data_IF_239074012825
#
_entry.id   IF_239074012825
#
_cell.length_a   1.000
_cell.length_b   1.000
_cell.length_c   1.000
_cell.angle_alpha   90.00
_cell.angle_beta   90.00
_cell.angle_gamma   90.00
#
_symmetry.space_group_name_H-M   'P 1'
#
loop_
_entity.id
_entity.type
_entity.pdbx_description
1 polymer ?
#
# COMPACT_ATOMS: atom_id res chain seq x y z
N UNK A 1 -65.62 56.10 -22.13
CA UNK A 1 -64.91 55.54 -20.86
C UNK A 1 -66.18 54.67 -19.93
N UNK A 2 -65.85 53.95 -19.71
CA UNK A 2 -66.61 52.55 -19.06
C UNK A 2 -67.64 53.19 -17.75
N UNK A 3 -69.08 52.55 -18.09
CA UNK A 3 -70.15 52.49 -17.63
C UNK A 3 -70.08 51.29 -16.96
N UNK A 4 -70.57 50.99 -15.54
CA UNK A 4 -71.57 50.70 -14.52
C UNK A 4 -71.13 48.87 -14.96
N UNK A 5 -70.44 48.20 -13.65
CA UNK A 5 -71.71 47.69 -12.61
C UNK A 5 -72.42 46.31 -12.83
N UNK A 6 -72.41 45.30 -12.82
CA UNK A 6 -73.32 44.40 -11.55
C UNK A 6 -72.59 43.20 -11.21
N UNK A 7 -73.12 42.78 -10.29
CA UNK A 7 -73.03 41.48 -9.08
C UNK A 7 -73.61 40.85 -9.36
N UNK A 8 -73.18 38.91 -9.25
CA UNK A 8 -73.94 38.20 -9.31
C UNK A 8 -74.88 37.65 -10.15
N UNK A 9 -74.29 36.19 -10.54
CA UNK A 9 -75.35 35.34 -10.82
C UNK A 9 -74.90 33.78 -10.32
N UNK A 10 -75.69 32.68 -10.12
CA UNK A 10 -75.75 31.58 -9.54
C UNK A 10 -75.86 30.64 -10.56
N UNK A 11 -75.23 29.70 -10.83
CA UNK A 11 -75.51 28.12 -10.42
C UNK A 11 -75.53 27.40 -11.57
N UNK A 12 -74.95 26.26 -12.16
CA UNK A 12 -75.47 25.12 -12.89
C UNK A 12 -73.95 24.01 -12.97
N UNK A 13 -74.02 23.20 -11.68
CA UNK A 13 -74.39 21.70 -11.70
C UNK A 13 -73.66 20.48 -12.87
N UNK A 14 -72.52 19.87 -12.32
CA UNK A 14 -72.31 18.12 -12.70
C UNK A 14 -71.97 17.60 -13.95
N UNK A 15 -70.50 17.37 -13.22
CA UNK A 15 -70.13 15.89 -13.74
C UNK A 15 -68.92 15.37 -13.08
N UNK A 16 -69.22 14.23 -12.05
CA UNK A 16 -68.41 13.45 -11.22
C UNK A 16 -67.19 12.80 -12.23
N UNK A 17 -66.13 12.40 -11.87
CA UNK A 17 -65.40 11.49 -12.29
C UNK A 17 -64.35 11.16 -10.83
N UNK A 18 -64.96 10.20 -10.13
CA UNK A 18 -64.09 9.75 -8.79
C UNK A 18 -63.20 8.33 -9.50
N UNK A 19 -61.90 8.76 -9.58
CA UNK A 19 -61.53 7.37 -9.61
C UNK A 19 -59.95 7.47 -8.11
N UNK A 20 -60.11 7.38 -7.26
CA UNK A 20 -59.08 6.70 -5.99
C UNK A 20 -58.62 5.13 -6.55
N UNK A 21 -57.70 5.37 -6.36
CA UNK A 21 -56.41 3.99 -5.64
C UNK A 21 -55.13 4.50 -6.18
N UNK A 22 -54.21 4.23 -5.07
CA UNK A 22 -53.36 3.90 -3.80
C UNK A 22 -52.25 4.28 -4.06
N UNK A 23 -51.62 4.66 -2.68
CA UNK A 23 -50.30 4.77 -2.40
C UNK A 23 -49.69 3.57 -2.92
N UNK A 24 -47.50 3.79 -3.38
CA UNK A 24 -46.97 3.38 -3.08
C UNK A 24 -45.61 4.26 -3.15
N UNK A 25 -44.77 4.49 -2.18
CA UNK A 25 -43.65 4.52 -1.99
C UNK A 25 -42.62 5.01 -2.83
N UNK A 26 -42.67 6.94 -2.70
CA UNK A 26 -41.44 7.22 -3.12
C UNK A 26 -39.94 7.00 -2.35
N UNK A 27 -39.38 6.12 -3.45
CA UNK A 27 -38.09 5.74 -2.64
C UNK A 27 -37.15 6.92 -2.54
N UNK A 28 -36.49 7.41 -1.65
CA UNK A 28 -35.52 7.83 -0.87
C UNK A 28 -34.61 8.14 -2.32
N UNK A 29 -34.08 8.80 -3.33
CA UNK A 29 -33.31 8.68 -4.39
C UNK A 29 -31.98 8.08 -3.43
N UNK A 30 -31.39 7.07 -4.04
CA UNK A 30 -30.11 6.44 -3.77
C UNK A 30 -29.42 7.71 -3.69
N UNK A 31 -28.69 7.93 -2.08
CA UNK A 31 -27.72 8.82 -1.98
C UNK A 31 -26.73 7.86 -2.83
N UNK A 32 -26.12 8.39 -4.05
CA UNK A 32 -24.69 8.13 -4.75
C UNK A 32 -23.63 8.26 -3.43
N UNK A 33 -22.90 7.37 -2.94
CA UNK A 33 -22.12 7.66 -2.36
C UNK A 33 -20.97 7.62 -3.20
N UNK A 34 -20.63 8.72 -3.62
CA UNK A 34 -19.50 9.29 -4.49
C UNK A 34 -18.45 9.34 -3.19
N UNK A 35 -17.69 7.58 -3.20
CA UNK A 35 -16.64 7.91 -2.71
C UNK A 35 -15.56 8.68 -3.23
N UNK A 36 -15.08 9.82 -2.90
CA UNK A 36 -13.90 10.30 -4.13
C UNK A 36 -13.10 9.55 -3.77
N UNK A 37 -12.57 9.23 -4.74
CA UNK A 37 -11.06 8.47 -5.11
C UNK A 37 -10.13 9.49 -4.39
N UNK A 38 -9.33 8.89 -3.45
CA UNK A 38 -8.37 9.21 -2.63
C UNK A 38 -7.36 9.29 -3.77
N UNK A 39 -6.69 10.53 -3.84
CA UNK A 39 -5.06 10.84 -4.83
C UNK A 39 -4.11 9.74 -3.96
N UNK A 40 -3.98 9.24 -5.23
CA UNK A 40 -2.31 8.33 -4.60
C UNK A 40 -1.04 8.41 -5.73
N UNK A 41 -0.47 8.30 -4.85
CA UNK A 41 1.16 8.82 -5.59
C UNK A 41 2.14 7.30 -5.15
N UNK A 42 3.53 7.43 -5.76
CA UNK A 42 4.45 6.47 -5.38
C UNK A 42 5.07 7.31 -4.44
N UNK A 43 5.98 6.09 -3.87
CA UNK A 43 6.90 6.27 -2.24
C UNK A 43 8.31 5.52 -2.89
N UNK A 44 9.14 5.58 -2.61
CA UNK A 44 10.54 5.00 -2.68
C UNK A 44 11.46 5.16 -1.45
N UNK A 45 12.02 3.80 -0.92
CA UNK A 45 12.75 3.62 0.15
C UNK A 45 14.21 3.10 -0.51
N UNK A 46 15.06 4.27 -0.91
CA UNK A 46 16.05 3.64 -1.55
C UNK A 46 17.27 2.92 -0.23
N UNK A 47 18.01 2.02 -0.20
CA UNK A 47 18.84 1.39 0.31
C UNK A 47 20.32 1.30 0.20
N UNK A 48 20.95 2.13 1.06
CA UNK A 48 22.14 2.50 0.43
C UNK A 48 23.37 1.72 1.76
N UNK A 49 23.66 0.54 1.19
CA UNK A 49 24.76 -0.25 1.84
C UNK A 49 26.56 0.04 2.19
N UNK A 50 26.70 0.19 3.43
CA UNK A 50 28.01 0.87 3.82
C UNK A 50 28.77 -0.25 4.67
N UNK A 51 30.16 -0.04 4.94
CA UNK A 51 31.11 -0.52 5.26
C UNK A 51 31.49 0.29 6.31
N UNK A 52 31.39 0.79 7.57
CA UNK A 52 31.64 2.00 8.16
C UNK A 52 31.03 3.34 7.89
N UNK A 53 32.23 4.19 7.06
CA UNK A 53 31.44 5.09 6.26
C UNK A 53 31.99 5.17 4.40
N UNK A 54 31.86 3.66 4.08
CA UNK A 54 32.51 3.40 2.66
C UNK A 54 30.85 2.40 2.05
N UNK A 55 30.89 2.95 0.73
CA UNK A 55 29.54 2.21 0.42
C UNK A 55 30.15 0.80 0.44
N UNK A 56 29.21 -0.25 0.32
CA UNK A 56 29.72 -1.90 -0.03
C UNK A 56 29.82 -2.12 -1.38
N UNK A 57 31.29 -2.02 -1.75
CA UNK A 57 31.58 -2.63 -3.06
C UNK A 57 32.24 -4.36 -2.72
N UNK A 58 31.08 -5.18 -3.83
CA UNK A 58 31.63 -6.55 -3.73
C UNK A 58 32.48 -6.67 -4.38
N UNK A 59 33.07 -8.12 -4.35
CA UNK A 59 34.35 -8.67 -4.64
C UNK A 59 36.04 -7.99 -5.06
N UNK A 60 35.34 -6.70 -4.84
CA UNK A 60 37.10 -5.45 -5.17
C UNK A 60 37.44 -5.19 -3.67
N UNK A 61 36.70 -4.55 -2.96
CA UNK A 61 37.21 -3.74 -1.50
C UNK A 61 37.55 -4.67 -0.42
N UNK A 62 38.58 -5.14 -0.02
CA UNK A 62 39.20 -5.50 0.83
C UNK A 62 38.82 -4.28 2.79
N UNK A 63 38.14 -4.96 3.05
CA UNK A 63 37.73 -4.22 4.64
C UNK A 63 38.19 -5.09 6.04
N UNK A 64 38.45 -4.38 7.19
CA UNK A 64 39.07 -4.64 7.96
C UNK A 64 37.62 -4.89 9.74
N UNK A 65 37.49 -5.31 9.81
CA UNK A 65 36.86 -6.10 11.20
C UNK A 65 37.37 -5.18 12.49
N UNK A 66 36.24 -5.49 13.50
CA UNK A 66 37.17 -4.32 14.73
C UNK A 66 38.51 -5.58 14.90
N UNK A 67 38.36 -6.32 14.79
CA UNK A 67 39.49 -7.77 15.24
C UNK A 67 40.45 -7.81 15.00
N UNK A 68 40.94 -6.55 13.80
CA UNK A 68 41.99 -6.48 12.65
C UNK A 68 41.95 -7.28 11.56
N UNK A 69 40.67 -8.38 11.51
CA UNK A 69 40.77 -9.13 10.38
C UNK A 69 40.37 -8.73 9.00
N UNK A 70 41.47 -9.14 8.13
CA UNK A 70 40.61 -8.79 6.86
C UNK A 70 39.42 -9.66 6.39
N UNK A 71 38.57 -9.21 5.52
CA UNK A 71 37.90 -9.46 5.02
C UNK A 71 37.35 -9.16 3.66
N UNK A 72 36.83 -9.96 2.44
CA UNK A 72 35.72 -8.94 1.52
C UNK A 72 34.66 -9.41 1.33
N UNK A 73 33.81 -8.64 0.60
CA UNK A 73 32.39 -9.27 0.49
C UNK A 73 31.87 -9.68 -0.54
N UNK A 74 31.81 -11.11 -0.79
CA UNK A 74 30.86 -11.56 -2.37
C UNK A 74 29.49 -11.78 -2.47
N UNK A 75 29.08 -11.74 -1.48
CA UNK A 75 26.93 -11.46 -1.77
C UNK A 75 26.77 -10.86 -0.26
N UNK A 76 25.29 -9.99 -0.30
CA UNK A 76 24.70 -9.53 0.23
C UNK A 76 23.60 -8.97 -0.24
N UNK A 77 22.50 -9.65 0.38
CA UNK A 77 21.30 -10.10 -0.21
C UNK A 77 20.37 -9.97 0.92
N UNK A 78 19.22 -9.34 1.46
CA UNK A 78 18.28 -9.10 2.39
C UNK A 78 16.85 -8.73 1.75
N UNK A 79 16.31 -9.02 2.63
CA UNK A 79 14.62 -8.76 2.48
C UNK A 79 14.50 -7.47 3.31
N UNK A 80 13.06 -6.90 2.95
CA UNK A 80 12.60 -5.40 3.63
C UNK A 80 10.98 -5.86 3.29
N UNK A 81 10.14 -6.01 4.85
CA UNK A 81 8.64 -6.28 4.49
C UNK A 81 7.88 -5.00 5.76
N UNK A 82 6.73 -4.94 5.20
CA UNK A 82 5.74 -4.66 6.10
C UNK A 82 5.53 -3.08 6.65
N UNK A 83 6.37 -2.51 5.88
CA UNK A 83 6.39 -1.00 5.07
C UNK A 83 5.44 -0.17 6.15
N UNK A 84 5.77 0.72 6.98
CA UNK A 84 4.29 1.41 8.09
C UNK A 84 5.29 2.73 7.56
N UNK A 85 4.28 3.57 7.01
CA UNK A 85 3.95 5.31 6.99
C UNK A 85 3.67 6.09 7.90
N UNK A 86 4.56 6.66 8.43
CA UNK A 86 3.89 7.76 10.08
C UNK A 86 3.81 8.98 8.98
N UNK A 87 2.48 9.71 9.52
CA UNK A 87 2.02 11.09 8.93
C UNK A 87 2.31 11.84 10.08
N UNK A 88 2.67 12.93 9.69
CA UNK A 88 2.46 14.82 10.44
C UNK A 88 1.19 14.39 11.73
N UNK A 89 0.33 13.81 11.25
CA UNK A 89 -0.85 13.45 12.60
C UNK A 89 -0.63 12.66 13.49
N UNK A 90 0.44 11.86 13.07
CA UNK A 90 0.85 10.27 14.36
C UNK A 90 0.32 9.18 13.65
N UNK A 91 -0.88 9.28 12.76
CA UNK A 91 -1.25 8.34 12.47
C UNK A 91 -0.49 7.51 11.46
N UNK A 92 -0.74 6.09 10.80
CA UNK A 92 0.04 5.15 10.68
C UNK A 92 -0.58 4.58 8.99
N UNK A 93 -0.01 5.00 7.90
CA UNK A 93 -0.58 3.98 6.85
C UNK A 93 0.44 2.70 6.89
N UNK A 94 -0.35 1.87 6.88
CA UNK A 94 0.18 0.01 6.63
C UNK A 94 0.46 -0.28 5.24
N UNK A 95 1.49 -0.09 4.45
CA UNK A 95 1.50 -0.34 2.81
C UNK A 95 1.28 -1.65 2.68
N UNK A 96 -0.10 -1.98 2.02
CA UNK A 96 -0.18 -3.36 1.47
C UNK A 96 0.49 -4.52 1.17
N UNK A 97 0.89 -5.98 1.06
CA UNK A 97 1.37 -6.98 0.81
C UNK A 97 3.13 -6.41 0.24
N UNK A 98 3.57 -5.80 1.50
CA UNK A 98 5.80 -5.09 0.96
C UNK A 98 5.92 -6.44 1.33
N UNK A 99 6.62 -6.78 0.20
CA UNK A 99 7.98 -7.63 0.08
C UNK A 99 9.18 -6.97 -0.49
N UNK A 100 10.03 -6.82 -0.74
CA UNK A 100 11.29 -6.24 -1.58
C UNK A 100 12.60 -7.27 -1.04
N UNK A 101 13.39 -7.68 -2.10
CA UNK A 101 14.48 -8.34 -2.29
C UNK A 101 14.92 -7.28 -2.33
N UNK A 102 16.33 -6.88 -1.71
CA UNK A 102 17.42 -6.04 -1.77
C UNK A 102 19.04 -7.58 -2.17
N UNK A 103 19.58 -6.61 -3.11
CA UNK A 103 20.94 -7.38 -3.30
C UNK A 103 21.33 -6.76 -3.87
N UNK A 104 22.93 -6.37 -3.24
CA UNK A 104 23.59 -5.94 -3.62
C UNK A 104 24.55 -5.59 -4.87
N UNK A 105 24.08 -6.75 -5.80
CA UNK A 105 25.01 -6.79 -6.65
C UNK A 105 23.66 -6.53 -8.12
N UNK A 106 22.33 -6.15 -7.52
CA UNK A 106 21.55 -5.62 -8.59
C UNK A 106 20.71 -4.79 -8.09
N UNK A 107 21.55 -3.17 -8.78
CA UNK A 107 21.32 -1.53 -8.07
C UNK A 107 19.69 -1.45 -8.55
N UNK A 108 19.10 -2.33 -9.19
CA UNK A 108 17.58 -1.88 -9.13
C UNK A 108 16.77 -2.79 -8.63
N UNK A 109 17.32 -3.42 -7.49
CA UNK A 109 16.70 -3.83 -6.34
C UNK A 109 16.84 -2.87 -5.23
N UNK A 110 17.30 -2.05 -5.51
CA UNK A 110 17.96 -1.01 -4.13
C UNK A 110 17.01 0.26 -3.77
N UNK A 111 16.22 0.02 -4.95
CA UNK A 111 14.63 1.14 -4.66
C UNK A 111 13.34 0.34 -4.46
N UNK A 112 13.11 0.19 -3.20
CA UNK A 112 11.97 0.00 -3.07
C UNK A 112 10.69 0.74 -3.49
N UNK A 113 10.22 0.60 -4.84
CA UNK A 113 8.73 1.32 -5.16
C UNK A 113 7.86 0.88 -4.67
N UNK A 114 6.84 1.50 -4.05
CA UNK A 114 5.66 1.52 -3.45
C UNK A 114 4.61 2.33 -4.06
N UNK A 115 3.38 1.64 -4.91
CA UNK A 115 2.35 2.23 -5.57
C UNK A 115 1.13 3.08 -4.54
N UNK A 116 0.30 3.80 -5.44
CA UNK A 116 -0.71 3.68 -4.28
C UNK A 116 -0.96 4.08 -2.92
N UNK A 117 0.05 4.90 -2.75
CA UNK A 117 0.25 5.79 -1.48
C UNK A 117 -0.40 6.58 -1.37
N UNK A 118 -1.22 7.09 -0.21
CA UNK A 118 -2.30 7.99 -0.49
C UNK A 118 -1.50 8.84 -0.11
N UNK A 119 -1.40 10.56 -1.10
CA UNK A 119 -0.91 11.46 -1.20
C UNK A 119 -0.79 12.35 0.45
N UNK A 120 -0.13 12.66 1.02
CA UNK A 120 -0.16 13.40 2.52
C UNK A 120 1.84 13.62 3.31
N UNK A 121 2.09 14.34 4.19
CA UNK A 121 3.19 14.62 4.47
C UNK A 121 3.07 12.80 5.38
N UNK A 122 4.25 12.43 5.32
CA UNK A 122 5.24 11.63 6.27
C UNK A 122 6.20 12.07 6.73
N UNK A 123 6.33 11.22 8.10
CA UNK A 123 7.35 11.91 9.18
C UNK A 123 8.28 10.70 9.93
N UNK A 124 8.02 9.36 9.08
CA UNK A 124 8.49 8.29 9.16
C UNK A 124 8.44 7.30 8.49
N UNK A 125 9.42 6.23 8.60
CA UNK A 125 9.01 5.39 7.91
C UNK A 125 9.61 3.93 9.20
N UNK A 126 8.65 2.98 9.15
CA UNK A 126 8.99 1.36 10.13
C UNK A 126 9.28 0.47 8.85
N UNK A 127 10.00 -0.61 8.94
CA UNK A 127 9.70 -1.70 8.48
C UNK A 127 10.77 -2.75 9.19
N UNK A 128 10.28 -3.94 8.56
CA UNK A 128 10.77 -5.48 9.33
C UNK A 128 11.80 -5.38 8.18
N UNK A 129 13.07 -6.06 8.46
CA UNK A 129 14.34 -6.88 8.09
C UNK A 129 13.77 -7.90 7.99
N UNK A 130 13.68 -8.62 6.62
CA UNK A 130 13.37 -9.79 6.64
C UNK A 130 12.12 -10.25 6.49
N UNK A 131 11.61 -11.53 6.42
CA UNK A 131 10.13 -11.90 6.10
C UNK A 131 9.45 -11.94 7.36
N UNK A 132 8.14 -11.93 7.46
CA UNK A 132 7.67 -11.91 9.06
C UNK A 132 7.07 -13.64 8.84
N UNK A 133 6.96 -14.21 10.35
CA UNK A 133 7.05 -15.44 10.35
C UNK A 133 5.38 -15.84 9.61
N UNK A 134 4.26 -15.20 9.56
CA UNK A 134 2.89 -15.33 9.10
C UNK A 134 3.17 -15.80 7.72
N UNK A 135 4.08 -14.76 6.84
CA UNK A 135 4.04 -15.19 5.98
C UNK A 135 5.03 -16.65 5.42
N UNK A 136 6.10 -16.69 6.25
CA UNK A 136 6.88 -17.84 6.11
C UNK A 136 5.91 -18.80 6.39
N UNK A 137 4.94 -19.24 6.78
CA UNK A 137 4.50 -20.62 7.37
C UNK A 137 3.07 -20.57 5.94
N UNK A 138 2.76 -19.59 5.21
CA UNK A 138 2.06 -19.73 4.04
C UNK A 138 1.85 -21.07 3.44
N UNK A 139 3.28 -21.29 2.49
CA UNK A 139 3.87 -22.50 1.88
C UNK A 139 3.75 -21.72 0.28
N UNK A 140 3.39 -21.32 0.22
CA UNK A 140 2.83 -20.61 -1.32
C UNK A 140 3.82 -19.29 -1.44
N UNK A 141 5.07 -18.99 -1.83
CA UNK A 141 6.44 -18.39 -2.42
C UNK A 141 6.74 -18.15 -3.78
N UNK A 142 5.61 -17.28 -4.49
CA UNK A 142 6.08 -16.13 -5.23
C UNK A 142 6.85 -15.48 -5.55
N UNK A 143 7.50 -14.86 -7.32
CA UNK A 143 7.91 -13.24 -7.03
C UNK A 143 9.38 -13.35 -6.48
N UNK A 144 9.83 -12.44 -5.69
CA UNK A 144 10.58 -11.54 -4.93
C UNK A 144 10.81 -13.16 -3.71
N UNK A 145 10.25 -13.72 -3.53
CA UNK A 145 10.28 -14.47 -2.38
C UNK A 145 10.27 -16.29 -3.03
N UNK A 146 10.81 -16.65 -3.91
CA UNK A 146 10.40 -17.27 -4.73
C UNK A 146 11.59 -18.68 -4.47
N UNK A 147 11.82 -19.69 -4.58
CA UNK A 147 13.12 -20.61 -4.05
C UNK A 147 14.42 -19.91 -4.70
N UNK A 148 14.11 -19.50 -6.14
CA UNK A 148 14.87 -18.96 -7.49
C UNK A 148 15.90 -17.91 -6.70
N UNK A 149 15.53 -16.97 -5.77
CA UNK A 149 15.93 -15.99 -5.41
C UNK A 149 17.21 -16.16 -4.47
N UNK A 150 17.01 -17.08 -4.11
CA UNK A 150 18.32 -17.93 -3.01
C UNK A 150 18.81 -17.56 -1.56
N UNK A 151 17.26 -16.79 -1.06
CA UNK A 151 17.31 -16.87 0.47
C UNK A 151 15.81 -17.54 0.90
N UNK A 152 15.10 -18.51 0.41
CA UNK A 152 14.39 -19.65 0.93
C UNK A 152 15.08 -20.69 0.66
N UNK A 153 15.29 -21.17 2.26
CA UNK A 153 16.14 -22.49 2.62
C UNK A 153 14.79 -23.59 2.77
N UNK A 154 15.09 -24.86 2.69
CA UNK A 154 13.75 -25.81 3.23
C UNK A 154 14.81 -26.36 3.89
N UNK A 155 14.21 -26.66 5.72
CA UNK A 155 15.13 -27.11 6.39
C UNK A 155 14.14 -28.93 6.54
N UNK A 156 14.94 -29.41 7.39
CA UNK A 156 13.85 -30.57 7.73
C UNK A 156 12.60 -30.37 8.87
N UNK A 157 12.37 -29.05 9.23
CA UNK A 157 10.88 -28.58 9.46
C UNK A 157 10.09 -28.22 8.71
N UNK A 158 10.15 -28.01 7.12
CA UNK A 158 9.89 -27.19 6.38
C UNK A 158 10.53 -25.94 5.98
N UNK A 159 9.88 -24.98 4.34
CA UNK A 159 10.73 -23.47 4.18
C UNK A 159 10.56 -23.13 5.28
N UNK A 160 12.21 -22.14 5.72
CA UNK A 160 12.12 -20.66 6.06
C UNK A 160 13.22 -19.99 5.61
N UNK A 161 13.01 -18.50 5.90
CA UNK A 161 13.93 -17.60 4.79
C UNK A 161 14.68 -17.40 5.80
N UNK A 162 16.23 -17.50 5.06
CA UNK A 162 17.65 -16.40 5.04
C UNK A 162 17.20 -14.99 4.68
N UNK A 163 17.18 -14.56 6.06
CA UNK A 163 16.94 -12.73 6.07
C UNK A 163 18.04 -12.15 5.76
N UNK A 164 19.40 -12.81 5.81
CA UNK A 164 20.43 -12.10 6.00
C UNK A 164 21.17 -13.41 5.11
N UNK A 165 21.74 -12.97 4.10
CA UNK A 165 23.50 -13.51 3.15
C UNK A 165 24.12 -12.68 3.21
N UNK A 166 24.98 -13.24 3.74
CA UNK A 166 26.53 -12.84 4.22
C UNK A 166 27.28 -13.46 3.69
N UNK A 167 28.67 -13.20 2.90
CA UNK A 167 29.83 -14.32 2.18
C UNK A 167 30.72 -13.27 2.32
N UNK A 168 31.70 -14.00 2.81
CA UNK A 168 33.12 -13.02 2.45
C UNK A 168 34.58 -13.81 2.94
#
# INVERSE_FOLDING_TARGET
>A
MKRFSLSAFSSTLALASLLLAGCKKDAPAAAKDESAAATTGEFTLHMANMVGTAPLALDVTTYQAPNGDNYQVNAFRYYISNVVLRKADNSTYAVPNTYFLVDQKDADTQDLVMKEIPVGDYTGVTFTFGVDSTRSKAGNFTGVLSSGKGLLWTMNGGPEFINLEFKG
#
